data_IF_094909093345
#
_entry.id   IF_094909093345
#
_cell.length_a   1.000
_cell.length_b   1.000
_cell.length_c   1.000
_cell.angle_alpha   90.00
_cell.angle_beta   90.00
_cell.angle_gamma   90.00
#
_symmetry.space_group_name_H-M   'P 1'
#
loop_
_entity.id
_entity.type
_entity.pdbx_description
1 polymer ?
#
# COMPACT_ATOMS: atom_id res chain seq x y z
N UNK A 1 27.71 4.69 12.75
CA UNK A 1 27.13 5.32 11.65
C UNK A 1 28.02 4.18 10.54
N UNK A 2 27.43 3.41 9.77
CA UNK A 2 25.80 3.79 8.63
C UNK A 2 25.29 2.48 8.50
N UNK A 3 24.06 1.98 8.70
CA UNK A 3 23.85 0.62 8.17
C UNK A 3 22.90 0.50 6.82
N UNK A 4 24.00 0.11 6.08
CA UNK A 4 23.27 -0.84 4.88
C UNK A 4 22.17 0.04 4.18
N UNK A 5 22.69 0.34 2.87
CA UNK A 5 21.51 0.20 1.80
C UNK A 5 20.09 -0.56 1.56
N UNK A 6 19.26 0.60 1.44
CA UNK A 6 18.33 -0.20 1.18
C UNK A 6 17.89 0.35 -0.66
N UNK A 7 18.61 -0.52 -1.28
CA UNK A 7 18.37 -0.87 -2.98
C UNK A 7 16.94 -1.49 -3.28
N UNK A 8 15.73 -0.65 -3.41
CA UNK A 8 14.62 -1.29 -3.84
C UNK A 8 14.43 -0.41 -5.59
N UNK A 9 15.02 -1.62 -6.02
CA UNK A 9 14.44 -1.46 -6.98
C UNK A 9 13.29 -2.16 -7.91
N UNK A 10 12.30 -1.78 -7.99
CA UNK A 10 10.79 -2.32 -7.77
C UNK A 10 10.34 -1.50 -9.55
N UNK A 11 11.14 -2.40 -10.51
CA UNK A 11 10.27 -2.62 -11.64
C UNK A 11 9.41 -2.84 -11.63
N UNK A 12 8.18 -2.07 -11.90
CA UNK A 12 6.39 -2.63 -12.03
C UNK A 12 5.65 -2.28 -12.90
N UNK A 13 6.11 -2.75 -14.92
CA UNK A 13 5.26 -2.38 -15.68
C UNK A 13 4.01 -3.36 -15.18
N UNK A 14 2.86 -3.01 -14.46
CA UNK A 14 1.32 -3.67 -14.56
C UNK A 14 0.25 -2.91 -15.44
N UNK A 15 0.24 -3.15 -16.67
CA UNK A 15 -1.02 -2.68 -17.57
C UNK A 15 -2.43 -2.72 -16.87
N UNK A 16 -2.98 -1.42 -16.15
CA UNK A 16 -4.58 -1.48 -16.76
C UNK A 16 -5.07 -2.65 -16.22
N UNK A 17 -5.99 -2.29 -14.66
CA UNK A 17 -7.48 -2.57 -14.82
C UNK A 17 -7.53 -2.33 -12.80
N UNK A 18 -7.39 -1.00 -12.60
CA UNK A 18 -8.23 -0.79 -11.46
C UNK A 18 -8.90 0.54 -11.68
N UNK A 19 -10.39 0.05 -11.55
CA UNK A 19 -11.38 1.04 -11.67
C UNK A 19 -12.59 0.15 -10.56
N UNK A 20 -12.66 -0.20 -9.69
CA UNK A 20 -14.08 -1.17 -9.07
C UNK A 20 -13.59 -1.00 -7.48
N UNK A 21 -12.58 -1.09 -7.13
CA UNK A 21 -12.33 -0.60 -5.60
C UNK A 21 -12.42 0.73 -4.90
N UNK A 22 -12.16 1.33 -5.89
CA UNK A 22 -12.10 2.52 -5.23
C UNK A 22 -12.78 3.79 -4.38
N UNK A 23 -13.68 2.93 -3.72
CA UNK A 23 -14.42 3.86 -3.11
C UNK A 23 -13.63 4.59 -1.24
N UNK A 24 -13.16 3.44 -0.97
CA UNK A 24 -12.49 3.18 0.26
C UNK A 24 -10.84 3.71 0.42
N UNK A 25 -10.03 2.75 -0.78
CA UNK A 25 -8.92 3.41 -0.42
C UNK A 25 -8.59 4.86 -1.67
N UNK A 26 -9.15 5.41 -2.40
CA UNK A 26 -8.86 7.02 -2.54
C UNK A 26 -9.50 7.95 -1.36
N UNK A 27 -9.90 7.27 -0.28
CA UNK A 27 -10.41 8.00 0.58
C UNK A 27 -8.80 8.02 2.02
N UNK A 28 -8.37 6.82 2.06
CA UNK A 28 -7.20 6.54 2.58
C UNK A 28 -6.41 7.38 2.01
N UNK A 29 -6.22 6.98 0.71
CA UNK A 29 -4.92 7.61 0.03
C UNK A 29 -5.19 9.25 0.02
N UNK A 30 -4.56 9.89 1.10
CA UNK A 30 -4.79 11.13 1.25
C UNK A 30 -3.87 12.18 0.16
N UNK A 31 -2.68 11.30 0.29
CA UNK A 31 -1.45 12.09 -0.49
C UNK A 31 -1.32 11.73 -2.04
N UNK A 32 -2.13 11.25 -2.35
CA UNK A 32 -2.54 10.70 -3.64
C UNK A 32 -1.30 9.77 -4.57
N UNK A 33 -0.67 8.82 -3.68
CA UNK A 33 0.14 8.47 -4.21
C UNK A 33 0.12 7.13 -4.87
N UNK A 34 -1.05 6.89 -4.47
CA UNK A 34 -1.91 5.46 -5.55
C UNK A 34 -1.29 4.34 -4.57
N UNK A 35 -0.59 4.40 -3.44
CA UNK A 35 -0.03 3.33 -2.50
C UNK A 35 -0.89 4.11 -0.83
N UNK A 36 -1.31 2.94 0.47
CA UNK A 36 -1.73 3.42 1.71
C UNK A 36 -0.84 2.90 2.21
N UNK A 37 0.03 4.33 2.59
CA UNK A 37 0.96 4.12 3.54
C UNK A 37 0.72 3.80 5.05
N UNK A 38 1.64 3.12 5.78
CA UNK A 38 1.69 2.50 7.20
C UNK A 38 0.86 3.95 8.12
N UNK A 39 1.40 4.99 7.44
CA UNK A 39 0.72 6.54 8.38
C UNK A 39 -0.85 6.52 7.89
N UNK A 40 -1.27 6.42 6.79
CA UNK A 40 -2.52 6.57 6.41
C UNK A 40 -3.32 4.95 6.77
N UNK A 41 -2.92 3.95 6.61
CA UNK A 41 -3.09 2.70 7.38
C UNK A 41 -3.71 3.13 9.07
N UNK A 42 -2.99 4.00 9.58
CA UNK A 42 -2.92 3.96 11.07
C UNK A 42 -3.99 5.13 11.68
N UNK A 43 -4.69 5.72 10.11
CA UNK A 43 -6.04 6.05 10.60
C UNK A 43 -7.08 5.28 10.40
N UNK A 44 -7.49 3.63 10.18
CA UNK A 44 -8.28 2.51 10.73
C UNK A 44 -7.42 1.58 10.85
N UNK A 45 -7.67 1.09 12.19
CA UNK A 45 -7.51 0.61 13.62
C UNK A 45 -8.20 -0.98 12.36
N UNK A 46 -8.98 -1.22 12.11
CA UNK A 46 -9.23 -2.73 11.46
C UNK A 46 -8.11 -2.89 9.97
N UNK A 47 -7.70 -1.50 9.24
CA UNK A 47 -6.98 -1.98 8.14
C UNK A 47 -5.31 -2.07 8.74
N UNK A 48 -5.11 -0.94 9.58
CA UNK A 48 -3.57 -1.62 10.06
C UNK A 48 -3.16 -2.82 10.92
N UNK A 49 -5.28 -3.30 11.40
CA UNK A 49 -4.83 -5.03 11.93
C UNK A 49 -4.32 -5.86 10.73
N UNK A 50 -5.13 -5.82 9.45
CA UNK A 50 -4.59 -5.98 8.38
C UNK A 50 -3.46 -6.20 7.68
N UNK A 51 -2.89 -4.56 7.84
CA UNK A 51 -2.21 -4.37 6.86
C UNK A 51 -0.93 -5.06 6.91
N UNK A 52 -0.36 -5.72 7.82
CA UNK A 52 0.52 -6.74 7.76
C UNK A 52 0.65 -8.32 6.99
N UNK A 53 -1.10 -8.35 6.97
CA UNK A 53 -1.74 -9.44 6.04
C UNK A 53 -1.60 -9.54 4.35
N UNK A 54 -1.96 -8.25 4.37
CA UNK A 54 -2.10 -7.50 2.81
C UNK A 54 -0.52 -7.11 2.27
N UNK A 55 -0.02 -6.60 2.91
CA UNK A 55 1.41 -6.18 2.94
C UNK A 55 2.17 -7.62 2.67
N UNK A 56 2.30 -8.22 1.09
CA UNK A 56 3.07 -9.10 1.02
C UNK A 56 4.07 -9.25 0.81
N UNK A 57 4.66 -8.16 0.16
CA UNK A 57 5.58 -7.77 -0.27
C UNK A 57 6.68 -7.39 0.81
N UNK A 58 6.25 -6.67 2.10
CA UNK A 58 6.61 -6.48 3.32
C UNK A 58 7.13 -4.99 2.43
N UNK A 59 6.48 -4.13 1.67
CA UNK A 59 7.38 -2.81 1.32
C UNK A 59 7.29 -1.77 2.67
N UNK A 60 5.70 -1.71 3.05
CA UNK A 60 5.49 -0.97 4.38
C UNK A 60 4.34 -0.21 3.52
N UNK A 61 3.82 -0.55 2.75
CA UNK A 61 2.94 0.35 1.94
C UNK A 61 1.51 -0.61 1.33
N UNK A 62 0.35 -0.13 1.42
CA UNK A 62 -0.54 -1.15 0.41
C UNK A 62 -1.00 -0.48 -1.13
N UNK A 63 -0.50 -1.48 -1.86
CA UNK A 63 -0.63 -1.20 -3.43
C UNK A 63 -2.65 -1.00 -3.26
N UNK A 64 -2.94 -0.58 -4.48
CA UNK A 64 -4.47 -0.68 -4.99
C UNK A 64 -5.00 -2.63 -5.32
N UNK A 65 -3.66 -3.22 -5.55
CA UNK A 65 -4.29 -4.81 -6.14
C UNK A 65 -4.21 -5.16 -4.87
N UNK A 66 -2.83 -4.92 -3.54
CA UNK A 66 -2.92 -5.50 -2.01
C UNK A 66 -4.09 -5.20 -1.23
N UNK A 67 -4.33 -3.96 -1.25
CA UNK A 67 -5.78 -3.57 -0.66
C UNK A 67 -6.94 -4.07 -1.25
N UNK A 68 -7.29 -4.28 -2.34
CA UNK A 68 -8.14 -5.38 -2.63
C UNK A 68 -8.25 -6.34 -2.44
N UNK A 69 -7.18 -7.04 -2.10
CA UNK A 69 -6.90 -8.63 -1.65
C UNK A 69 -7.94 -8.61 -0.18
N UNK A 70 -7.53 -7.80 0.60
CA UNK A 70 -8.57 -7.55 1.83
C UNK A 70 -9.89 -7.94 2.34
#
# INVERSE_FOLDING_TARGET
>A
MKSINKTLALIAIASSSAAFAATDFDTLDVDGSGTISQAEASVDAKLMSMFSELDTDQNGELSKEEFSEA
#
